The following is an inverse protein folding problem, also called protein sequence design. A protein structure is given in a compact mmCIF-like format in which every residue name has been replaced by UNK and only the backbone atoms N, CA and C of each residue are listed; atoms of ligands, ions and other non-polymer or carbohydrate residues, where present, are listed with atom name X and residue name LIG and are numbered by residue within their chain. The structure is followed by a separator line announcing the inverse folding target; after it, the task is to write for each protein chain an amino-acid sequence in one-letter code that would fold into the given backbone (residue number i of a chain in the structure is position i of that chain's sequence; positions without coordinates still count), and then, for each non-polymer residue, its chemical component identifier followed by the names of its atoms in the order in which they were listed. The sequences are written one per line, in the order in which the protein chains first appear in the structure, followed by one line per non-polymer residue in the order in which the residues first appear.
data_IF_319099928000
#
_entry.id   IF_319099928000
#
_cell.length_a   1.000
_cell.length_b   1.000
_cell.length_c   1.000
_cell.angle_alpha   90.00
_cell.angle_beta   90.00
_cell.angle_gamma   90.00
#
_symmetry.space_group_name_H-M   'P 1'
#
loop_
_entity.id
_entity.type
_entity.pdbx_description
1 polymer ?
#
# COMPACT_ATOMS: atom_id res chain seq x y z
N UNK A 1 23.74 8.40 8.51
CA UNK A 1 22.34 7.84 8.31
C UNK A 1 21.41 7.37 9.06
N UNK A 2 20.19 8.39 9.09
CA UNK A 2 19.30 8.29 9.92
C UNK A 2 18.74 6.69 10.41
N UNK A 3 18.98 5.84 10.97
CA UNK A 3 18.39 4.84 11.71
C UNK A 3 16.84 4.94 12.81
N UNK A 4 15.58 4.75 12.31
CA UNK A 4 14.43 5.25 13.09
C UNK A 4 14.53 4.18 13.96
N UNK A 5 15.20 4.38 15.16
CA UNK A 5 15.26 2.98 16.33
C UNK A 5 13.06 3.17 16.82
N UNK A 6 12.87 2.49 16.99
CA UNK A 6 11.19 2.53 18.07
C UNK A 6 11.45 1.55 19.08
N UNK A 7 11.70 2.35 20.72
CA UNK A 7 10.93 1.14 21.69
C UNK A 7 10.44 1.02 22.04
N UNK A 8 9.79 -0.79 22.13
CA UNK A 8 8.90 -1.41 22.27
C UNK A 8 9.05 -2.07 23.15
N UNK A 9 7.76 -2.54 23.97
CA UNK A 9 7.91 -3.36 25.28
C UNK A 9 7.09 -4.69 25.14
N UNK A 10 7.70 -5.24 25.73
CA UNK A 10 7.51 -6.57 25.49
C UNK A 10 6.34 -7.18 26.65
N UNK A 11 5.62 -6.71 26.24
CA UNK A 11 4.25 -7.19 27.61
C UNK A 11 3.91 -8.72 27.54
N UNK A 12 3.97 -9.14 28.74
CA UNK A 12 3.34 -11.16 28.32
C UNK A 12 2.61 -10.69 29.15
N UNK A 13 0.96 -11.18 28.29
CA UNK A 13 -0.03 -11.34 28.26
C UNK A 13 0.03 -12.33 29.94
N UNK A 14 -0.90 -11.95 30.44
CA UNK A 14 -1.18 -13.00 31.98
C UNK A 14 -2.29 -14.38 31.43
N UNK A 15 -1.79 -15.58 31.76
CA UNK A 15 -2.64 -17.00 31.60
C UNK A 15 -3.62 -17.12 31.31
N UNK A 16 -4.44 -15.95 31.81
CA UNK A 16 -6.00 -16.12 31.71
C UNK A 16 -6.46 -15.19 30.31
N UNK A 17 -5.43 -14.56 29.94
CA UNK A 17 -6.38 -13.75 28.73
C UNK A 17 -5.53 -14.40 27.27
N UNK A 18 -6.62 -15.06 26.03
CA UNK A 18 -6.19 -15.45 25.30
C UNK A 18 -6.33 -14.44 23.95
N UNK A 19 -5.68 -14.49 23.15
CA UNK A 19 -5.45 -13.33 21.77
C UNK A 19 -6.61 -12.48 21.35
N UNK A 20 -7.81 -13.96 21.51
CA UNK A 20 -8.71 -13.27 21.35
C UNK A 20 -10.04 -13.02 22.51
N UNK A 21 -9.77 -12.79 23.10
CA UNK A 21 -10.42 -11.82 24.52
C UNK A 21 -10.15 -10.09 24.38
N UNK A 22 -8.85 -10.06 23.66
CA UNK A 22 -8.35 -8.22 23.52
C UNK A 22 -9.32 -7.54 22.30
N UNK A 23 -9.56 -6.13 22.54
CA UNK A 23 -10.17 -5.70 21.57
C UNK A 23 -9.14 -5.35 20.02
N UNK A 24 -9.92 -5.12 19.13
CA UNK A 24 -9.33 -5.55 17.75
C UNK A 24 -8.32 -4.29 17.57
N UNK A 25 -8.08 -3.47 18.24
CA UNK A 25 -7.57 -2.39 18.09
C UNK A 25 -5.87 -2.25 19.04
N UNK A 26 -6.11 -3.13 20.16
CA UNK A 26 -5.17 -3.57 20.47
C UNK A 26 -4.39 -4.80 19.72
N UNK A 27 -5.25 -5.82 19.05
CA UNK A 27 -4.72 -7.22 18.58
C UNK A 27 -3.78 -6.74 17.19
N UNK A 28 -3.77 -5.46 16.78
CA UNK A 28 -3.18 -4.81 15.45
C UNK A 28 -1.38 -4.76 16.02
N UNK A 29 -1.21 -4.68 17.18
CA UNK A 29 -0.08 -4.62 17.74
C UNK A 29 0.84 -5.75 17.78
N UNK A 30 0.32 -7.02 18.37
CA UNK A 30 1.22 -8.15 18.39
C UNK A 30 1.85 -8.56 17.71
N UNK A 31 2.80 -8.70 17.81
CA UNK A 31 4.07 -9.10 17.18
C UNK A 31 4.37 -10.57 17.93
N UNK A 32 4.36 -11.48 16.44
CA UNK A 32 5.25 -13.13 17.14
C UNK A 32 6.31 -12.86 18.19
N UNK A 33 6.80 -13.60 18.94
CA UNK A 33 7.98 -13.84 19.63
C UNK A 33 8.99 -13.97 18.67
N UNK A 34 8.85 -14.53 17.84
CA UNK A 34 10.04 -15.08 16.69
C UNK A 34 10.10 -13.21 15.86
N UNK A 35 9.34 -12.46 15.93
CA UNK A 35 9.53 -11.10 15.10
C UNK A 35 9.21 -10.49 14.10
N UNK A 36 8.15 -12.01 13.67
CA UNK A 36 7.22 -12.23 12.47
C UNK A 36 6.16 -11.11 12.90
N UNK A 37 5.36 -10.62 11.72
CA UNK A 37 4.23 -10.19 12.29
C UNK A 37 2.90 -10.59 12.67
N UNK A 38 2.28 -10.46 13.14
CA UNK A 38 1.74 -12.12 13.65
C UNK A 38 0.48 -12.61 12.86
N UNK A 39 0.48 -11.75 11.74
CA UNK A 39 -0.52 -12.00 10.79
C UNK A 39 -1.98 -11.91 11.43
N UNK A 40 -1.83 -9.85 11.57
CA UNK A 40 -3.02 -9.26 12.00
C UNK A 40 -3.88 -9.86 12.03
N UNK A 41 -4.52 -10.48 13.13
CA UNK A 41 -5.87 -11.55 13.56
C UNK A 41 -6.97 -11.46 12.34
N UNK A 42 -7.10 -13.06 12.21
CA UNK A 42 -8.71 -12.59 11.50
C UNK A 42 -9.59 -11.63 11.89
N UNK A 43 -9.69 -10.74 11.32
CA UNK A 43 -11.05 -9.68 11.53
C UNK A 43 -10.18 -8.47 11.52
N UNK A 44 -8.56 -8.10 11.17
CA UNK A 44 -7.88 -7.04 11.20
C UNK A 44 -7.76 -7.00 9.58
N UNK A 45 -8.73 -6.33 8.90
CA UNK A 45 -8.47 -6.22 7.12
C UNK A 45 -7.37 -5.02 7.11
N UNK A 46 -6.06 -5.87 6.78
CA UNK A 46 -5.02 -5.30 6.39
C UNK A 46 -4.88 -4.35 4.97
N UNK A 47 -4.41 -3.33 5.06
CA UNK A 47 -4.09 -2.30 3.78
C UNK A 47 -3.23 -3.42 2.71
N UNK A 48 -3.91 -3.70 1.72
CA UNK A 48 -2.99 -4.46 0.79
C UNK A 48 -3.07 -4.65 -0.54
N UNK A 49 -1.96 -5.21 -1.92
CA UNK A 49 -2.78 -5.79 -2.86
C UNK A 49 -3.34 -6.91 -2.78
N UNK A 50 -4.55 -6.55 -3.74
CA UNK A 50 -5.20 -8.24 -4.16
C UNK A 50 -5.05 -8.06 -5.18
N UNK A 51 -5.15 -9.72 -6.25
CA UNK A 51 -5.30 -9.73 -7.75
C UNK A 51 -7.30 -10.47 -7.71
N UNK A 52 -8.35 -9.23 -8.41
CA UNK A 52 -9.30 -10.09 -8.96
C UNK A 52 -9.40 -11.82 -9.82
N UNK A 53 -10.74 -12.08 -10.11
CA UNK A 53 -10.45 -13.20 -10.99
C UNK A 53 -10.09 -13.10 -11.68
N UNK A 54 -9.98 -12.20 -12.92
CA UNK A 54 -9.55 -11.73 -13.83
C UNK A 54 -7.82 -11.71 -13.98
N UNK A 55 -7.12 -11.25 -12.78
CA UNK A 55 -5.99 -11.29 -12.35
C UNK A 55 -5.36 -9.75 -12.73
N UNK A 56 -6.32 -8.65 -12.99
CA UNK A 56 -5.85 -7.12 -12.18
C UNK A 56 -5.89 -7.14 -10.78
N UNK A 57 -4.83 -6.22 -10.77
CA UNK A 57 -4.44 -5.91 -9.31
C UNK A 57 -5.47 -4.41 -8.71
N UNK A 58 -5.83 -4.86 -7.95
CA UNK A 58 -6.40 -3.99 -7.07
C UNK A 58 -5.77 -3.55 -5.50
N UNK A 59 -5.68 -2.74 -4.92
CA UNK A 59 -5.52 -2.20 -3.24
C UNK A 59 -6.47 -2.20 -2.52
N UNK A 60 -6.85 -2.77 -1.14
CA UNK A 60 -7.66 -3.21 -0.40
C UNK A 60 -7.29 -2.40 0.42
N UNK A 61 -8.12 -1.29 1.47
CA UNK A 61 -7.85 -0.48 2.37
C UNK A 61 -8.31 -0.84 3.61
N UNK A 62 -7.72 -0.71 4.31
CA UNK A 62 -8.17 -0.97 6.16
C UNK A 62 -9.30 -1.23 6.50
N UNK A 63 -10.30 -0.48 6.02
CA UNK A 63 -11.76 -0.61 6.24
C UNK A 63 -12.62 -1.46 5.13
N UNK A 64 -11.53 -2.25 4.51
CA UNK A 64 -12.13 -2.92 3.65
C UNK A 64 -12.59 -2.63 1.92
N UNK A 65 -13.27 -1.91 1.82
CA UNK A 65 -12.81 -0.96 0.66
C UNK A 65 -11.75 -1.20 0.05
N UNK A 66 -11.90 -0.79 -1.51
CA UNK A 66 -11.03 -0.56 -2.96
C UNK A 66 -10.68 0.78 -3.15
N UNK A 67 -9.15 1.14 -3.07
CA UNK A 67 -9.49 2.62 -3.78
C UNK A 67 -9.21 2.47 -4.99
N UNK A 68 -10.29 3.37 -5.96
CA UNK A 68 -10.33 3.69 -6.85
C UNK A 68 -10.82 5.36 -7.46
N UNK A 69 -10.62 5.40 -8.75
CA UNK A 69 -10.34 6.57 -9.25
C UNK A 69 -9.24 7.32 -8.72
N UNK A 70 -8.09 7.08 -8.09
CA UNK A 70 -7.07 7.81 -7.26
C UNK A 70 -5.97 7.53 -7.42
N UNK A 71 -4.91 8.12 -6.84
CA UNK A 71 -3.14 7.84 -6.77
C UNK A 71 -3.16 7.13 -5.53
N UNK A 72 -2.63 6.04 -5.53
CA UNK A 72 -1.90 5.20 -4.35
C UNK A 72 -0.51 5.22 -4.19
N UNK A 73 0.06 5.65 -3.71
CA UNK A 73 1.39 5.95 -3.20
C UNK A 73 1.92 4.98 -1.63
N UNK A 74 2.78 3.80 -2.70
CA UNK A 74 3.50 3.17 -1.63
C UNK A 74 5.07 3.10 -1.87
N UNK A 75 5.76 3.41 -0.53
CA UNK A 75 7.56 3.25 -0.47
C UNK A 75 7.89 4.19 -1.82
N UNK A 76 7.58 5.38 -2.29
CA UNK A 76 7.66 6.29 -3.07
C UNK A 76 7.57 6.38 -4.33
N UNK A 77 6.51 4.73 -4.84
CA UNK A 77 6.03 4.63 -5.81
C UNK A 77 4.65 5.57 -6.08
N UNK A 78 3.75 5.55 -6.82
CA UNK A 78 2.80 5.94 -7.07
C UNK A 78 2.01 5.31 -8.12
N UNK A 79 0.67 4.22 -7.97
CA UNK A 79 0.07 3.95 -8.91
C UNK A 79 -1.42 4.78 -8.78
N UNK A 80 -1.90 4.66 -10.64
CA UNK A 80 -3.02 5.15 -10.58
C UNK A 80 -4.18 3.62 -10.68
N UNK A 81 -5.66 4.50 -9.78
CA UNK A 81 -6.49 3.28 -9.69
C UNK A 81 -7.85 3.89 -10.65
N UNK A 82 -7.75 3.39 -11.49
CA UNK A 82 -9.32 3.20 -12.46
C UNK A 82 -10.89 3.21 -11.39
N UNK A 83 -11.93 4.05 -12.07
CA UNK A 83 -13.11 3.76 -11.57
C UNK A 83 -13.47 2.33 -10.89
N UNK A 84 -12.83 1.43 -11.19
CA UNK A 84 -13.04 0.35 -10.95
C UNK A 84 -12.08 -0.31 -9.66
N UNK A 85 -11.44 0.27 -9.24
CA UNK A 85 -10.33 -0.12 -8.46
C UNK A 85 -9.41 -1.20 -9.12
N UNK A 86 -8.97 -0.92 -10.48
CA UNK A 86 -8.01 -1.69 -11.08
C UNK A 86 -7.24 -0.74 -11.27
N UNK A 87 -5.65 -1.43 -11.18
CA UNK A 87 -4.45 -0.29 -11.35
C UNK A 87 -4.05 -0.41 -12.69
N UNK A 88 -4.11 0.71 -13.83
CA UNK A 88 -3.72 0.96 -14.87
C UNK A 88 -2.33 0.71 -15.17
N UNK A 89 -2.10 -0.08 -16.42
CA UNK A 89 -0.51 0.06 -16.76
C UNK A 89 -0.28 -0.25 -18.14
N UNK A 90 0.98 0.57 -17.84
CA UNK A 90 1.50 0.61 -19.78
C UNK A 90 0.38 2.01 -20.50
N UNK A 91 0.22 2.63 -19.74
CA UNK A 91 -0.86 3.72 -20.01
C UNK A 91 -0.91 5.14 -19.11
N UNK A 92 -1.40 5.77 -19.94
CA UNK A 92 -1.55 7.51 -19.42
C UNK A 92 -2.72 7.71 -18.82
N UNK A 93 -2.81 8.43 -17.71
CA UNK A 93 -3.41 8.67 -16.09
C UNK A 93 -4.72 9.75 -17.44
N UNK A 94 -5.56 9.98 -17.00
CA UNK A 94 -6.18 11.16 -17.16
C UNK A 94 -5.78 12.54 -16.94
N UNK A 95 -4.87 12.95 -15.58
CA UNK A 95 -4.51 13.57 -15.37
C UNK A 95 -3.08 13.93 -16.71
N UNK A 96 -2.78 13.23 -17.63
CA UNK A 96 -1.21 13.01 -18.28
C UNK A 96 0.10 12.44 -17.98
N UNK A 97 -0.23 11.94 -16.63
CA UNK A 97 1.11 11.33 -16.49
C UNK A 97 1.27 9.78 -17.30
N UNK A 98 2.55 9.28 -17.43
CA UNK A 98 2.06 7.68 -17.88
C UNK A 98 2.76 7.11 -16.63
N UNK A 99 2.12 6.06 -17.13
CA UNK A 99 2.49 4.45 -16.05
C UNK A 99 3.21 3.66 -16.92
N UNK A 100 4.28 3.19 -16.66
CA UNK A 100 4.76 1.85 -16.90
C UNK A 100 3.82 0.16 -16.68
N UNK A 101 4.57 -0.35 -17.52
CA UNK A 101 4.12 -1.83 -17.21
C UNK A 101 3.95 -2.52 -16.09
N UNK A 102 4.91 -1.93 -15.25
CA UNK A 102 4.84 -2.57 -13.45
C UNK A 102 3.74 -1.69 -12.85
N UNK A 103 2.98 -0.83 -13.56
CA UNK A 103 1.87 0.15 -12.35
C UNK A 103 2.01 1.40 -12.19
N UNK A 104 3.31 1.91 -12.46
CA UNK A 104 4.71 2.74 -11.68
C UNK A 104 4.40 3.99 -12.37
N UNK A 105 3.82 4.85 -11.51
CA UNK A 105 4.24 6.62 -12.42
C UNK A 105 5.66 6.77 -13.02
N UNK A 106 5.67 7.39 -14.06
CA UNK A 106 7.02 8.12 -14.33
C UNK A 106 6.86 8.99 -14.41
N UNK A 107 7.99 9.94 -13.55
CA UNK A 107 7.89 11.18 -13.53
C UNK A 107 9.41 11.40 -14.11
N UNK A 108 9.29 11.62 -15.76
CA UNK A 108 9.86 12.38 -16.60
C UNK A 108 10.61 13.48 -15.49
N UNK A 109 11.99 13.36 -15.38
CA UNK A 109 12.91 14.45 -14.30
C UNK A 109 12.82 15.11 -15.14
N UNK A 110 12.30 16.42 -15.70
CA UNK A 110 12.61 17.47 -16.16
C UNK A 110 13.27 18.71 -15.17
N UNK A 111 13.90 17.99 -14.21
CA UNK A 111 14.99 19.31 -13.85
C UNK A 111 16.00 18.96 -13.72
N UNK A 112 16.41 18.97 -14.88
CA UNK A 112 18.05 19.30 -15.09
C UNK A 112 17.96 19.96 -16.70
N UNK A 113 17.85 21.39 -16.23
CA UNK A 113 18.32 22.74 -17.46
C UNK A 113 17.63 21.94 -18.43
N UNK A 114 17.10 23.16 -19.15
CA UNK A 114 16.67 24.32 -20.35
C UNK A 114 16.00 23.35 -21.58
N UNK A 115 15.15 23.94 -22.46
CA UNK A 115 14.53 24.23 -23.60
C UNK A 115 13.94 22.68 -24.41
N UNK A 116 12.22 23.27 -23.72
CA UNK A 116 11.53 23.03 -25.14
C UNK A 116 10.97 21.56 -25.29
N UNK A 117 9.44 21.70 -25.41
CA UNK A 117 8.51 20.29 -25.43
C UNK A 117 9.05 19.67 -26.49
N UNK A 118 8.17 18.39 -26.05
CA UNK A 118 8.21 17.47 -27.35
C UNK A 118 6.61 17.00 -26.99
N UNK A 119 6.04 17.16 -27.78
CA UNK A 119 4.36 16.43 -28.02
C UNK A 119 4.72 14.76 -28.16
N UNK A 120 3.38 14.28 -27.60
CA UNK A 120 3.67 12.74 -28.25
C UNK A 120 3.64 12.72 -29.83
N UNK A 121 4.15 11.66 -30.54
CA UNK A 121 4.02 11.67 -31.79
C UNK A 121 2.83 10.57 -31.85
#
# INVERSE_FOLDING_TARGET
MSTKERYVDIVHLPSSISASDLPPDVRKYLINVDGSDARAYEGTTTSGWEKDGNGHSRYQKSNGTYVADSWLTIDDKSYYMDSNGVMLTDTITPDGFYINAKGKKQIHSWMGTGRKGLALC
#
